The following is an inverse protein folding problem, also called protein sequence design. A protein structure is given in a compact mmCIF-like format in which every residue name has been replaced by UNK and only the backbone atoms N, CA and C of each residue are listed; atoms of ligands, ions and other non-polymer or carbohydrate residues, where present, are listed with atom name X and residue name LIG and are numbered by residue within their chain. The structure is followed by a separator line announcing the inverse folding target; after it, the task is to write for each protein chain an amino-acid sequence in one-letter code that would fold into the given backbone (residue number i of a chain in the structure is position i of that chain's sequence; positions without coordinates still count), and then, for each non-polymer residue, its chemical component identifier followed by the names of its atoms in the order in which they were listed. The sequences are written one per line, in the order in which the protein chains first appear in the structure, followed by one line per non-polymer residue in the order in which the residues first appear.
data_IF_045650433593
#
_entry.id   IF_045650433593
#
_cell.length_a   1.000
_cell.length_b   1.000
_cell.length_c   1.000
_cell.angle_alpha   90.00
_cell.angle_beta   90.00
_cell.angle_gamma   90.00
#
_symmetry.space_group_name_H-M   'P 1'
#
loop_
_entity.id
_entity.type
_entity.pdbx_description
1 polymer ?
#
# COMPACT_ATOMS: atom_id res chain seq x y z
N UNK A 1 17.24 19.31 -6.40
CA UNK A 1 16.60 18.67 -5.16
C UNK A 1 16.12 17.61 -4.60
N UNK A 2 16.75 17.33 -3.72
CA UNK A 2 16.17 15.59 -3.45
C UNK A 2 14.83 15.30 -3.91
N UNK A 3 14.64 14.33 -4.53
CA UNK A 3 13.19 13.83 -4.71
C UNK A 3 13.13 13.29 -2.54
N UNK A 4 11.91 13.18 -2.33
CA UNK A 4 11.50 12.81 -1.43
C UNK A 4 11.14 11.78 -1.61
N UNK A 5 12.11 10.34 -0.88
CA UNK A 5 12.44 9.23 -0.93
C UNK A 5 11.77 8.46 -0.30
N UNK A 6 10.23 8.56 -0.70
CA UNK A 6 9.34 7.40 -0.12
C UNK A 6 9.95 5.61 -0.52
N UNK A 7 10.90 6.17 -1.42
CA UNK A 7 11.85 4.67 -1.89
C UNK A 7 12.01 3.63 -1.11
N UNK A 8 11.81 3.46 0.50
CA UNK A 8 12.01 2.33 1.14
C UNK A 8 10.67 1.86 2.53
N UNK A 9 10.12 2.37 1.08
CA UNK A 9 8.74 0.81 1.87
C UNK A 9 9.33 -0.88 2.02
N UNK A 10 9.03 -1.56 2.81
CA UNK A 10 9.60 -2.67 3.14
C UNK A 10 8.76 -3.86 2.30
N UNK A 11 7.63 -3.19 1.92
CA UNK A 11 7.14 -4.08 0.53
C UNK A 11 7.69 -5.19 -0.68
N UNK A 12 7.54 -6.08 -0.81
CA UNK A 12 8.55 -6.67 -2.06
C UNK A 12 7.26 -7.10 -3.38
N UNK A 13 7.45 -6.97 -4.37
CA UNK A 13 6.90 -7.18 -5.67
C UNK A 13 6.20 -8.83 -5.23
N UNK A 14 5.45 -9.14 -5.82
CA UNK A 14 4.76 -10.53 -6.02
C UNK A 14 4.82 -11.17 -4.31
N UNK A 15 5.23 -10.13 -3.06
CA UNK A 15 5.12 -11.23 -1.74
C UNK A 15 3.70 -10.46 -1.09
N UNK A 16 3.34 -11.70 -0.73
CA UNK A 16 1.91 -11.85 0.37
C UNK A 16 1.94 -10.92 1.41
N UNK A 17 0.81 -10.56 2.04
CA UNK A 17 1.13 -9.58 3.21
C UNK A 17 -0.39 -9.68 3.73
N UNK A 18 -0.73 -9.87 4.99
CA UNK A 18 -1.51 -9.72 5.96
C UNK A 18 -2.10 -8.24 6.39
N UNK A 19 -3.16 -7.50 6.05
CA UNK A 19 -3.40 -6.40 7.09
C UNK A 19 -3.62 -6.45 8.19
N UNK A 20 -3.13 -5.71 8.91
CA UNK A 20 -2.74 -5.46 10.87
C UNK A 20 -4.66 -4.38 10.97
N UNK A 21 -4.75 -4.10 10.08
CA UNK A 21 -5.92 -3.10 10.37
C UNK A 21 -6.28 -2.46 9.24
N UNK A 22 -7.61 -1.47 9.15
CA UNK A 22 -8.29 -0.97 8.08
C UNK A 22 -7.26 0.22 7.38
N UNK A 23 -7.28 0.05 5.94
CA UNK A 23 -6.09 1.34 5.20
C UNK A 23 -6.81 1.62 3.75
N UNK A 24 -6.51 2.68 3.65
CA UNK A 24 -6.98 3.35 2.26
C UNK A 24 -8.17 4.10 2.74
N UNK A 25 -8.81 4.97 1.77
CA UNK A 25 -10.20 5.62 1.56
C UNK A 25 -11.18 4.38 2.01
N UNK A 26 -12.35 4.94 1.95
CA UNK A 26 -13.97 4.98 2.90
C UNK A 26 -14.37 3.59 1.32
N UNK A 27 -14.36 4.07 0.07
CA UNK A 27 -14.88 3.50 -0.91
C UNK A 27 -14.21 2.36 -1.17
N UNK A 28 -12.94 1.94 -0.93
CA UNK A 28 -12.35 0.71 -1.46
C UNK A 28 -10.76 0.69 -0.32
N UNK A 29 -11.45 0.36 1.10
CA UNK A 29 -10.09 -0.20 1.92
C UNK A 29 -9.73 -1.28 1.95
N UNK A 30 -8.57 -2.00 2.08
CA UNK A 30 -7.83 -2.75 2.66
C UNK A 30 -8.62 -3.04 4.42
N UNK A 31 -9.33 -4.26 4.30
CA UNK A 31 -9.63 -4.60 5.55
C UNK A 31 -8.94 -5.07 6.83
N UNK A 32 -9.52 -4.70 7.70
CA UNK A 32 -8.15 -5.87 8.46
C UNK A 32 -8.46 -7.21 8.19
N UNK A 33 -7.32 -7.78 8.10
CA UNK A 33 -7.06 -9.27 8.28
C UNK A 33 -7.38 -10.31 6.33
N UNK A 34 -7.60 -8.96 5.61
CA UNK A 34 -7.56 -8.80 4.16
C UNK A 34 -5.97 -9.68 3.96
N UNK A 35 -6.01 -11.01 3.35
CA UNK A 35 -4.65 -11.15 2.85
C UNK A 35 -4.41 -10.67 1.23
N UNK A 36 -3.72 -9.72 1.35
CA UNK A 36 -3.34 -8.32 -0.49
C UNK A 36 -1.92 -9.63 -0.92
N UNK A 37 -1.39 -9.06 -2.08
CA UNK A 37 -0.32 -9.00 -2.61
C UNK A 37 -0.07 -8.21 -3.62
N UNK A 38 1.23 -7.59 -2.96
CA UNK A 38 1.89 -6.22 -3.55
C UNK A 38 2.38 -6.66 -4.75
N UNK A 39 2.35 -5.56 -5.87
CA UNK A 39 2.54 -5.79 -7.08
C UNK A 39 3.97 -4.77 -7.61
N UNK A 40 3.58 -3.22 -7.49
CA UNK A 40 3.87 -1.94 -7.85
C UNK A 40 3.59 -1.06 -7.26
N UNK A 41 3.80 0.18 -6.73
CA UNK A 41 3.98 1.40 -6.09
C UNK A 41 4.10 2.40 -7.78
N UNK A 42 3.44 3.52 -7.84
CA UNK A 42 3.36 4.25 -8.90
C UNK A 42 3.38 5.58 -8.35
N UNK A 43 4.48 6.61 -8.48
CA UNK A 43 4.90 8.16 -8.05
C UNK A 43 4.00 8.87 -9.12
N UNK A 44 3.04 9.65 -8.25
CA UNK A 44 2.79 10.58 -9.12
C UNK A 44 3.41 12.22 -8.40
N UNK A 45 4.41 13.48 -9.96
CA UNK A 45 4.59 14.12 -9.03
C UNK A 45 3.77 15.80 -9.57
N UNK A 46 2.79 14.93 -9.89
CA UNK A 46 1.68 16.48 -10.29
C UNK A 46 0.66 16.64 -9.32
N UNK A 47 0.22 15.11 -8.10
CA UNK A 47 -0.20 15.34 -7.12
C UNK A 47 0.38 15.25 -5.85
N UNK A 48 1.78 15.17 -6.12
CA UNK A 48 2.74 14.50 -5.12
C UNK A 48 2.23 13.04 -3.79
N UNK A 49 2.13 12.40 -4.67
CA UNK A 49 1.48 11.29 -3.68
C UNK A 49 2.38 9.38 -4.47
N UNK A 50 2.52 9.06 -3.68
CA UNK A 50 2.70 7.48 -4.52
C UNK A 50 1.45 6.99 -4.25
N UNK A 51 0.69 5.50 -5.35
CA UNK A 51 0.25 4.68 -5.07
C UNK A 51 0.80 3.44 -4.98
N UNK A 52 0.39 2.68 -3.79
CA UNK A 52 0.66 1.54 -3.96
C UNK A 52 -0.67 0.20 -4.72
N UNK A 53 0.01 -0.48 -5.25
CA UNK A 53 -0.75 -1.20 -6.05
C UNK A 53 -1.33 -2.85 -5.51
N UNK A 54 -1.96 -3.51 -4.71
CA UNK A 54 -2.17 -4.91 -4.39
C UNK A 54 -3.24 -5.57 -4.99
N UNK A 55 -3.51 -6.91 -5.40
CA UNK A 55 -4.23 -7.89 -5.50
C UNK A 55 -4.95 -8.59 -4.19
N UNK A 56 -6.62 -8.41 -3.77
CA UNK A 56 -6.55 -9.16 -3.09
C UNK A 56 -7.27 -10.67 -3.18
N UNK A 57 -6.13 -11.69 -2.07
CA UNK A 57 -5.93 -13.21 -2.88
C UNK A 57 -7.28 -13.84 -2.38
N UNK A 58 -7.90 -13.38 -0.86
CA UNK A 58 -9.13 -13.56 -0.40
C UNK A 58 -10.36 -13.11 -1.03
N UNK A 59 -10.38 -12.11 -1.62
CA UNK A 59 -11.37 -11.93 -2.81
C UNK A 59 -11.22 -12.05 -4.64
N UNK A 60 -10.73 -13.24 -4.97
CA UNK A 60 -10.46 -13.62 -6.58
C UNK A 60 -9.22 -12.87 -6.95
N UNK A 61 -8.45 -11.74 -6.30
CA UNK A 61 -7.67 -11.01 -7.00
C UNK A 61 -7.90 -10.26 -7.49
N UNK A 62 -9.25 -9.33 -6.55
CA UNK A 62 -9.79 -7.74 -7.10
C UNK A 62 -8.34 -6.86 -6.76
N UNK A 63 -8.08 -5.97 -7.75
CA UNK A 63 -6.84 -4.92 -7.83
C UNK A 63 -7.62 -4.15 -6.65
N UNK A 64 -6.85 -3.27 -5.76
CA UNK A 64 -7.00 -2.32 -4.76
C UNK A 64 -5.88 -1.65 -4.83
N UNK A 65 -6.08 0.28 -4.90
CA UNK A 65 -5.11 0.51 -4.24
C UNK A 65 -5.03 1.84 -3.11
N UNK A 66 -4.04 1.88 -2.87
CA UNK A 66 -3.65 2.88 -1.46
C UNK A 66 -2.93 4.01 -2.21
N UNK A 67 -3.20 5.25 -1.59
CA UNK A 67 -2.93 6.36 -2.04
C UNK A 67 -2.03 7.00 -0.66
N UNK A 68 -0.73 7.06 -0.63
CA UNK A 68 -0.06 8.15 0.43
C UNK A 68 0.54 9.41 -0.39
N UNK A 69 -0.18 10.18 0.17
CA UNK A 69 0.71 11.96 -0.68
C UNK A 69 2.11 12.60 0.66
N UNK A 70 2.83 12.52 0.05
CA UNK A 70 3.95 13.14 0.60
C UNK A 70 4.04 13.96 1.80
N UNK A 71 2.49 14.53 2.14
CA UNK A 71 2.42 15.67 3.50
C UNK A 71 1.90 14.71 4.28
N UNK A 72 1.66 13.29 4.48
CA UNK A 72 1.26 12.87 5.31
C UNK A 72 2.54 12.25 6.09
N UNK A 73 2.13 12.06 7.39
CA UNK A 73 3.45 11.23 7.96
C UNK A 73 3.61 9.34 7.22
N UNK A 74 4.75 9.26 7.30
CA UNK A 74 5.33 7.89 6.86
C UNK A 74 4.85 7.33 7.06
N UNK A 75 4.18 6.04 6.76
CA UNK A 75 3.43 4.81 7.31
C UNK A 75 4.04 4.15 8.23
N UNK A 76 3.90 3.52 9.08
CA UNK A 76 4.28 2.53 9.88
C UNK A 76 4.24 1.49 9.71
N UNK A 77 5.20 0.76 8.26
CA UNK A 77 4.76 -0.37 7.45
C UNK A 77 4.19 -1.72 8.28
N UNK A 78 4.88 -1.53 9.53
CA UNK A 78 5.10 -2.70 10.64
C UNK A 78 3.67 -2.92 11.30
N UNK A 79 3.11 -1.82 11.31
CA UNK A 79 1.78 -1.80 12.41
C UNK A 79 0.60 -1.91 10.78
N UNK A 80 1.03 -1.71 9.73
CA UNK A 80 0.18 -1.65 8.26
C UNK A 80 -0.12 -3.46 7.74
N UNK A 81 1.45 -4.43 7.57
CA UNK A 81 1.36 -5.80 7.13
C UNK A 81 2.24 -6.48 7.91
N UNK A 82 1.93 -7.48 8.20
CA UNK A 82 2.51 -8.76 8.24
C UNK A 82 2.69 -9.31 6.84
N UNK A 83 3.84 -9.76 6.89
CA UNK A 83 4.26 -10.98 5.31
C UNK A 83 4.31 -12.13 6.12
N UNK A 84 3.60 -13.15 5.29
CA UNK A 84 3.19 -14.60 5.07
C UNK A 84 3.71 -15.27 4.08
#
# INVERSE_FOLDING_TARGET
MKSGDISQHPLKTGATYRALREIGSLLEPISEGDIIRFDREEYSPYDNMTIFIFYRDNKNGEMIRWTVFDIDPEPRWDELFEKI
#
